data_IF_574186682289
#
_entry.id   IF_574186682289
#
_cell.length_a   1.000
_cell.length_b   1.000
_cell.length_c   1.000
_cell.angle_alpha   90.00
_cell.angle_beta   90.00
_cell.angle_gamma   90.00
#
_symmetry.space_group_name_H-M   'P 1'
#
loop_
_entity.id
_entity.type
_entity.pdbx_description
1 polymer ?
#
# COMPACT_ATOMS: atom_id res chain seq x y z
N UNK A 1 89.77 2.53 -0.14
CA UNK A 1 88.51 1.56 0.23
C UNK A 1 87.34 1.74 -0.12
N UNK A 2 86.83 0.68 -1.10
CA UNK A 2 85.16 0.54 -0.87
C UNK A 2 84.05 2.07 -0.87
N UNK A 3 83.83 2.33 -1.84
CA UNK A 3 82.63 3.02 -2.49
C UNK A 3 81.44 2.89 -1.37
N UNK A 4 80.70 3.95 -1.54
CA UNK A 4 79.51 4.19 -1.20
C UNK A 4 78.80 3.96 -2.02
N UNK A 5 77.67 3.60 -2.47
CA UNK A 5 76.75 3.95 -3.73
C UNK A 5 75.18 3.60 -2.83
N UNK A 6 74.30 5.24 -2.72
CA UNK A 6 73.57 5.35 -2.17
C UNK A 6 72.52 5.07 -3.27
N UNK A 7 71.67 3.94 -3.22
CA UNK A 7 70.57 3.87 -3.68
C UNK A 7 69.40 4.34 -3.18
N UNK A 8 69.48 5.24 -3.40
CA UNK A 8 67.93 6.46 -3.30
C UNK A 8 66.48 5.42 -4.15
N UNK A 9 66.26 4.27 -3.87
CA UNK A 9 64.73 3.61 -4.18
C UNK A 9 63.42 5.07 -4.23
N UNK A 10 63.53 5.68 -5.38
CA UNK A 10 62.73 6.71 -5.33
C UNK A 10 62.33 6.48 -7.03
N UNK A 11 60.78 6.51 -7.22
CA UNK A 11 59.88 6.55 -8.43
C UNK A 11 59.76 4.97 -8.61
N UNK A 12 58.81 4.20 -8.91
CA UNK A 12 57.21 4.56 -9.27
C UNK A 12 56.15 3.40 -8.64
N UNK A 13 55.42 3.99 -7.95
CA UNK A 13 54.35 2.82 -8.26
C UNK A 13 53.68 3.07 -9.43
N UNK A 14 53.49 1.49 -9.45
CA UNK A 14 53.18 1.07 -10.53
C UNK A 14 51.31 1.31 -10.47
N UNK A 15 51.22 2.85 -10.68
CA UNK A 15 49.39 3.42 -11.32
C UNK A 15 49.34 2.74 -12.63
N UNK A 16 49.08 1.44 -12.91
CA UNK A 16 48.93 1.33 -14.16
C UNK A 16 47.97 0.26 -14.26
N UNK A 17 46.72 -0.34 -13.55
CA UNK A 17 46.02 -1.40 -13.93
C UNK A 17 44.46 -1.14 -12.99
N UNK A 18 44.22 -0.38 -12.21
CA UNK A 18 43.48 -0.20 -11.34
C UNK A 18 41.84 0.05 -12.71
N UNK A 19 41.52 -0.98 -13.74
CA UNK A 19 40.81 -0.42 -14.78
C UNK A 19 39.48 -0.37 -13.74
N UNK A 20 39.11 1.05 -14.20
CA UNK A 20 38.09 1.78 -14.29
C UNK A 20 36.62 1.36 -14.71
N UNK A 21 36.28 0.09 -14.83
CA UNK A 21 35.27 -0.81 -15.21
C UNK A 21 34.34 -0.98 -13.65
N UNK A 22 34.47 -0.57 -12.75
CA UNK A 22 33.22 -0.41 -11.21
C UNK A 22 32.16 0.38 -11.86
N UNK A 23 32.72 1.76 -11.85
CA UNK A 23 31.56 2.98 -11.98
C UNK A 23 30.24 2.12 -12.80
N UNK A 24 30.37 1.15 -14.08
CA UNK A 24 29.07 0.95 -15.20
C UNK A 24 28.37 0.10 -14.28
N UNK A 25 28.97 -0.55 -13.77
CA UNK A 25 28.39 -1.72 -12.80
C UNK A 25 27.26 -1.29 -11.92
N UNK A 26 28.13 -0.11 -11.07
CA UNK A 26 27.36 0.77 -9.66
C UNK A 26 25.86 1.15 -10.50
N UNK A 27 25.92 1.83 -11.72
CA UNK A 27 24.77 2.57 -11.90
C UNK A 27 23.91 1.67 -12.78
N UNK A 28 23.85 0.17 -13.37
CA UNK A 28 23.21 -0.57 -13.72
C UNK A 28 22.57 -1.27 -12.66
N UNK A 29 23.25 -1.30 -11.49
CA UNK A 29 22.55 -2.04 -10.07
C UNK A 29 21.41 -0.57 -9.41
N UNK A 30 21.81 0.46 -9.94
CA UNK A 30 21.35 1.14 -9.31
C UNK A 30 19.92 1.61 -10.23
N UNK A 31 19.72 1.66 -11.99
CA UNK A 31 18.43 1.69 -12.50
C UNK A 31 17.61 0.18 -12.20
N UNK A 32 18.47 -1.45 -11.82
CA UNK A 32 17.50 -2.37 -11.43
C UNK A 32 17.08 -2.10 -10.53
N UNK A 33 17.50 -1.73 -9.00
CA UNK A 33 17.07 -1.15 -7.90
C UNK A 33 15.64 -0.13 -8.23
N UNK A 34 15.83 1.17 -9.16
CA UNK A 34 15.04 2.05 -9.21
C UNK A 34 13.53 1.05 -10.03
N UNK A 35 14.12 0.39 -10.96
CA UNK A 35 12.65 -0.44 -11.51
C UNK A 35 12.15 -1.81 -10.85
N UNK A 36 12.79 -2.16 -10.03
CA UNK A 36 12.27 -3.34 -8.58
C UNK A 36 11.46 -2.11 -7.99
N UNK A 37 11.57 -1.26 -7.66
CA UNK A 37 10.54 -0.43 -6.82
C UNK A 37 9.92 -0.11 -7.61
N UNK A 38 9.71 0.46 -8.71
CA UNK A 38 9.09 1.25 -9.64
C UNK A 38 7.93 -0.01 -9.60
N UNK A 39 8.11 -1.50 -10.31
CA UNK A 39 7.60 -2.69 -10.35
C UNK A 39 6.60 -2.81 -9.03
N UNK A 40 7.70 -2.88 -7.93
CA UNK A 40 6.69 -2.88 -6.30
C UNK A 40 5.59 -2.21 -6.02
N UNK A 41 5.79 -0.77 -6.26
CA UNK A 41 4.58 -0.19 -6.32
C UNK A 41 3.58 -0.25 -7.02
N UNK A 42 3.94 -0.39 -8.31
CA UNK A 42 2.46 -0.21 -9.38
C UNK A 42 1.98 -1.78 -8.65
N UNK A 43 2.46 -2.34 -8.37
CA UNK A 43 2.02 -3.71 -7.45
C UNK A 43 1.12 -3.39 -6.68
N UNK A 44 1.52 -2.78 -5.92
CA UNK A 44 0.85 -2.37 -4.68
C UNK A 44 -0.19 -1.47 -5.04
N UNK A 45 -0.26 -0.46 -5.65
CA UNK A 45 -0.95 0.50 -6.31
C UNK A 45 -2.04 -0.19 -7.12
N UNK A 46 -2.01 -1.21 -7.74
CA UNK A 46 -2.75 -1.95 -8.74
C UNK A 46 -3.75 -3.13 -7.60
N UNK A 47 -3.01 -3.13 -6.68
CA UNK A 47 -3.84 -4.23 -5.47
C UNK A 47 -4.95 -3.01 -4.64
N UNK A 48 -4.11 -2.00 -4.59
CA UNK A 48 -5.37 -1.23 -3.85
C UNK A 48 -6.49 -0.86 -4.53
N UNK A 49 -6.66 -0.62 -6.19
CA UNK A 49 -7.24 -0.28 -7.10
C UNK A 49 -8.38 -1.37 -7.20
N UNK A 50 -7.83 -2.78 -7.23
CA UNK A 50 -8.67 -3.64 -7.24
C UNK A 50 -9.35 -4.09 -6.19
N UNK A 51 -8.69 -3.52 -5.09
CA UNK A 51 -9.42 -4.12 -3.60
C UNK A 51 -10.82 -2.80 -3.60
N UNK A 52 -10.88 -1.50 -3.90
CA UNK A 52 -11.42 -0.90 -4.55
C UNK A 52 -13.24 -1.03 -5.06
N UNK A 53 -12.97 -1.78 -6.53
CA UNK A 53 -13.57 -2.72 -7.16
C UNK A 53 -14.34 -3.65 -6.82
N UNK A 54 -13.59 -4.60 -5.53
CA UNK A 54 -14.40 -5.72 -4.70
C UNK A 54 -15.21 -4.88 -3.55
N UNK A 55 -14.90 -4.03 -3.28
CA UNK A 55 -15.78 -3.04 -2.19
C UNK A 55 -16.00 -2.01 -2.46
N UNK A 56 -17.00 -2.02 -4.24
CA UNK A 56 -17.39 -0.45 -4.41
C UNK A 56 -18.44 -0.29 -3.72
N UNK A 57 -18.41 1.10 -3.61
CA UNK A 57 -20.12 1.54 -3.06
C UNK A 57 -21.00 0.87 -4.14
N UNK A 58 -21.19 0.69 -5.27
CA UNK A 58 -22.47 -0.12 -5.88
C UNK A 58 -22.28 -0.87 -5.67
N UNK A 59 -21.52 -2.08 -5.38
CA UNK A 59 -21.34 -3.51 -4.60
C UNK A 59 -22.42 -3.85 -3.69
N UNK A 60 -21.84 -2.76 -2.91
CA UNK A 60 -22.94 -2.73 -1.27
C UNK A 60 -24.05 -2.19 -1.22
N UNK A 61 -24.27 -1.09 -1.95
CA UNK A 61 -25.86 -0.87 -2.46
C UNK A 61 -26.73 -2.33 -2.97
N UNK A 62 -25.77 -2.85 -3.69
CA UNK A 62 -26.55 -4.62 -4.45
C UNK A 62 -26.94 -5.31 -3.72
N UNK A 63 -25.85 -5.57 -2.93
CA UNK A 63 -26.33 -6.71 -1.61
C UNK A 63 -26.89 -6.22 -0.29
N UNK A 64 -27.23 -4.38 0.10
CA UNK A 64 -28.12 -4.23 0.76
C UNK A 64 -30.10 -4.40 -0.14
N UNK A 65 -29.31 -3.85 -0.88
CA UNK A 65 -31.16 -4.34 -1.87
C UNK A 65 -31.16 -5.47 -1.85
N UNK A 66 -30.66 -7.03 -1.63
CA UNK A 66 -30.99 -8.21 -1.65
C UNK A 66 -30.68 -8.85 -0.28
N UNK A 67 -30.77 -8.05 0.66
CA UNK A 67 -31.15 -8.25 2.05
C UNK A 67 -32.79 -8.04 2.24
N UNK A 68 -33.11 -8.92 3.40
CA UNK A 68 -34.49 -8.95 3.22
C UNK A 68 -34.27 -8.50 5.34
N UNK A 69 -35.60 -7.61 5.34
CA UNK A 69 -35.69 -7.10 6.80
C UNK A 69 -34.76 -5.51 6.99
N UNK A 70 -34.17 -4.86 6.31
CA UNK A 70 -33.60 -4.13 6.57
C UNK A 70 -35.03 -3.22 6.35
N UNK A 71 -35.08 -1.97 7.30
CA UNK A 71 -35.81 -0.90 7.76
C UNK A 71 -35.47 0.38 6.94
N UNK A 72 -36.26 1.05 5.85
CA UNK A 72 -35.78 2.07 5.38
C UNK A 72 -34.65 3.20 5.76
N UNK A 73 -35.16 3.57 7.34
CA UNK A 73 -33.97 4.21 7.95
C UNK A 73 -32.46 3.78 8.18
N UNK A 74 -32.67 2.16 7.80
CA UNK A 74 -31.18 1.76 8.64
C UNK A 74 -30.51 1.26 6.99
N UNK A 75 -31.36 1.45 5.63
CA UNK A 75 -31.17 1.44 4.29
C UNK A 75 -30.18 2.81 4.16
N UNK A 76 -30.97 4.15 4.46
CA UNK A 76 -30.46 5.05 4.66
C UNK A 76 -29.01 5.73 4.90
N UNK A 77 -29.29 5.09 6.38
CA UNK A 77 -28.05 4.93 7.16
C UNK A 77 -26.87 4.11 6.44
N UNK A 78 -27.38 3.57 5.79
CA UNK A 78 -26.27 2.45 6.02
C UNK A 78 -25.62 2.73 4.19
N UNK A 79 -26.38 3.87 3.44
CA UNK A 79 -25.53 4.32 2.57
C UNK A 79 -24.24 5.60 2.46
N UNK A 80 -24.81 6.17 3.98
CA UNK A 80 -23.88 7.41 4.24
C UNK A 80 -22.75 6.48 4.89
N UNK A 81 -23.13 5.32 5.54
CA UNK A 81 -22.04 3.99 6.06
C UNK A 81 -20.95 3.98 5.09
N UNK A 82 -20.97 3.85 4.02
CA UNK A 82 -20.44 3.13 2.75
C UNK A 82 -19.54 4.38 1.60
N UNK A 83 -19.70 5.63 2.17
CA UNK A 83 -18.84 6.72 2.01
C UNK A 83 -17.19 5.79 2.57
N UNK A 84 -17.30 5.20 3.79
CA UNK A 84 -15.86 4.78 4.56
C UNK A 84 -15.71 3.59 3.72
N UNK A 85 -14.79 3.48 3.53
CA UNK A 85 -13.96 2.05 2.25
C UNK A 85 -13.93 0.92 3.38
N UNK A 86 -13.39 1.09 4.67
CA UNK A 86 -13.18 0.43 5.78
C UNK A 86 -14.55 -0.24 6.33
N UNK A 87 -15.85 0.18 6.03
CA UNK A 87 -16.76 0.36 6.32
C UNK A 87 -17.41 -1.21 5.17
N UNK A 88 -17.08 -0.25 4.10
CA UNK A 88 -17.62 -1.45 3.19
C UNK A 88 -17.00 -2.57 2.88
N UNK A 89 -15.43 -2.57 3.11
CA UNK A 89 -14.93 -3.88 2.99
C UNK A 89 -15.19 -4.70 4.30
N UNK A 90 -15.66 -4.03 5.59
CA UNK A 90 -15.92 -5.17 6.88
C UNK A 90 -17.66 -5.60 6.30
N UNK A 91 -18.70 -4.94 5.40
CA UNK A 91 -19.86 -5.65 5.35
C UNK A 91 -19.83 -6.71 3.81
N UNK A 92 -18.67 -6.00 3.26
CA UNK A 92 -18.95 -6.94 1.75
C UNK A 92 -18.32 -8.39 2.62
N UNK A 93 -17.21 -8.13 3.38
CA UNK A 93 -16.28 -9.81 4.26
C UNK A 93 -17.46 -9.97 4.85
N UNK A 94 -18.55 -9.62 5.83
CA UNK A 94 -19.60 -10.32 6.48
C UNK A 94 -20.34 -11.42 5.65
N UNK A 95 -20.40 -12.53 6.34
CA UNK A 95 -21.48 -13.85 6.31
C UNK A 95 -23.02 -12.72 5.97
N UNK A 96 -23.96 -13.04 5.10
CA UNK A 96 -25.31 -12.36 4.83
C UNK A 96 -25.92 -12.29 6.31
N UNK A 97 -26.06 -13.21 7.09
CA UNK A 97 -27.12 -13.49 8.24
C UNK A 97 -25.83 -12.28 9.56
N UNK A 98 -25.07 -12.07 9.36
CA UNK A 98 -24.24 -11.18 10.19
C UNK A 98 -24.29 -9.47 10.04
N UNK A 99 -24.87 -9.19 8.57
CA UNK A 99 -24.74 -7.89 7.73
C UNK A 99 -25.73 -7.11 8.43
N UNK A 100 -27.07 -7.64 8.53
CA UNK A 100 -27.98 -6.60 9.24
C UNK A 100 -28.09 -6.07 10.66
N UNK A 101 -27.09 -6.99 11.61
CA UNK A 101 -27.16 -7.02 13.36
C UNK A 101 -26.06 -6.35 13.10
N UNK A 102 -25.12 -5.77 12.32
CA UNK A 102 -23.75 -5.40 12.29
C UNK A 102 -24.37 -3.85 11.70
N UNK A 103 -25.39 -3.63 10.04
CA UNK A 103 -25.91 -2.32 9.94
C UNK A 103 -26.72 -2.00 11.38
N UNK A 104 -27.70 -2.59 12.23
CA UNK A 104 -28.36 -1.69 13.04
C UNK A 104 -27.17 -1.49 13.94
N UNK A 105 -26.38 -2.22 14.74
CA UNK A 105 -25.44 -1.81 15.65
C UNK A 105 -24.67 -0.55 15.50
N UNK A 106 -24.07 -0.28 13.78
CA UNK A 106 -23.49 1.06 13.12
C UNK A 106 -24.72 2.92 13.52
N UNK A 107 -25.56 1.77 13.16
CA UNK A 107 -26.91 3.02 12.95
C UNK A 107 -27.38 3.64 14.39
N UNK A 108 -27.29 2.37 15.39
CA UNK A 108 -28.02 2.71 16.53
C UNK A 108 -27.16 3.88 17.29
N UNK A 109 -25.87 3.57 17.19
CA UNK A 109 -24.37 4.61 17.63
C UNK A 109 -24.10 5.80 16.79
N UNK A 110 -24.87 5.90 15.96
CA UNK A 110 -25.13 7.43 15.50
C UNK A 110 -26.41 8.25 16.09
N UNK A 111 -26.96 7.61 16.67
CA UNK A 111 -28.21 8.39 16.98
C UNK A 111 -28.11 8.57 18.21
N UNK A 112 -27.69 8.55 19.19
CA UNK A 112 -26.92 8.42 20.73
C UNK A 112 -26.67 10.16 20.90
N UNK A 113 -26.55 10.96 20.05
CA UNK A 113 -25.39 12.37 20.26
C UNK A 113 -27.02 13.66 20.58
N UNK A 114 -28.46 13.36 20.32
CA UNK A 114 -29.29 14.70 20.24
C UNK A 114 -30.27 14.29 21.77
N UNK A 115 -29.68 13.78 22.97
CA UNK A 115 -30.49 14.13 23.85
C UNK A 115 -29.42 14.90 25.12
N UNK A 116 -30.19 16.47 25.34
CA UNK A 116 -29.63 16.37 26.64
C UNK A 116 -28.73 17.30 27.00
N UNK A 117 -29.04 19.38 26.70
CA UNK A 117 -28.98 20.01 27.47
C UNK A 117 -29.78 21.06 26.56
#
# INVERSE_FOLDING_TARGET
>A
MLDGHNKRQSVTQSSAGRRKRSRKATGDAIVDAMLEIAAASKMRATAIMKSEDRFSISKCIKVLDEMQGVDQHVYFLALDLFENPNARETFISLKSERRLAWLQGKCGASSGSVVGA
#
